data_IF_322202119519
#
_entry.id   IF_322202119519
#
_cell.length_a   1.000
_cell.length_b   1.000
_cell.length_c   1.000
_cell.angle_alpha   90.00
_cell.angle_beta   90.00
_cell.angle_gamma   90.00
#
_symmetry.space_group_name_H-M   'P 1'
#
loop_
_entity.id
_entity.type
_entity.pdbx_description
1 polymer ?
#
# COMPACT_ATOMS: atom_id res chain seq x y z
N UNK A 1 7.52 14.46 -19.51
CA UNK A 1 7.68 13.20 -20.61
C UNK A 1 8.87 12.54 -20.97
N UNK A 2 9.21 11.57 -20.87
CA UNK A 2 9.43 10.51 -20.43
C UNK A 2 10.38 10.37 -18.87
N UNK A 3 10.07 10.02 -18.05
CA UNK A 3 10.22 9.34 -16.58
C UNK A 3 10.03 7.76 -16.50
N UNK A 4 11.32 7.37 -17.07
CA UNK A 4 10.77 5.57 -17.42
C UNK A 4 11.63 4.78 -16.00
N UNK A 5 10.99 4.94 -15.02
CA UNK A 5 10.99 4.20 -13.70
C UNK A 5 11.75 2.65 -13.80
N UNK A 6 12.59 2.64 -14.49
CA UNK A 6 12.80 0.70 -14.24
C UNK A 6 13.02 0.41 -12.83
N UNK A 7 11.85 -0.68 -12.97
CA UNK A 7 12.01 -1.56 -11.79
C UNK A 7 13.32 -2.25 -10.89
N UNK A 8 13.43 -1.69 -9.93
CA UNK A 8 14.46 -2.42 -8.93
C UNK A 8 14.83 -4.02 -8.92
N UNK A 9 15.07 -4.90 -9.39
CA UNK A 9 15.01 -6.34 -9.58
C UNK A 9 16.35 -6.25 -8.23
N UNK A 10 16.62 -6.66 -7.41
CA UNK A 10 17.34 -7.60 -6.30
C UNK A 10 17.34 -8.87 -6.44
N UNK A 11 18.29 -9.53 -6.24
CA UNK A 11 17.84 -10.77 -5.81
C UNK A 11 19.23 -10.91 -4.67
N UNK A 12 19.56 -11.77 -3.71
CA UNK A 12 20.27 -11.58 -2.59
C UNK A 12 20.64 -12.61 -2.68
N UNK A 13 22.15 -12.79 -2.34
CA UNK A 13 23.06 -13.74 -2.08
C UNK A 13 23.47 -14.38 -0.93
N UNK A 14 23.08 -14.98 -0.05
CA UNK A 14 23.18 -15.61 1.03
C UNK A 14 24.53 -16.09 1.72
N UNK A 15 25.49 -15.23 2.31
CA UNK A 15 26.65 -16.20 2.95
C UNK A 15 26.08 -16.63 4.31
N UNK A 16 26.58 -18.30 4.42
CA UNK A 16 26.50 -18.77 5.67
C UNK A 16 27.04 -18.28 6.83
N UNK A 17 28.61 -18.36 6.54
CA UNK A 17 29.29 -17.19 7.72
C UNK A 17 29.07 -15.98 8.21
N UNK A 18 28.80 -15.12 7.55
CA UNK A 18 28.28 -14.11 7.31
C UNK A 18 26.59 -13.96 7.72
N UNK A 19 25.86 -14.07 7.67
CA UNK A 19 24.60 -14.09 7.62
C UNK A 19 23.84 -12.81 6.90
N UNK A 20 24.87 -11.94 5.72
CA UNK A 20 24.58 -10.88 4.74
C UNK A 20 24.15 -11.30 3.91
N UNK A 21 23.10 -10.54 3.36
CA UNK A 21 22.46 -10.39 1.88
C UNK A 21 22.95 -9.71 0.97
N UNK A 22 23.62 -10.17 0.32
CA UNK A 22 24.00 -9.22 -0.59
C UNK A 22 23.15 -8.76 -1.90
N UNK A 23 22.89 -7.49 -3.15
CA UNK A 23 21.75 -7.38 -3.51
C UNK A 23 22.65 -7.75 -4.86
N UNK A 24 21.82 -8.04 -6.12
CA UNK A 24 22.93 -8.45 -7.62
C UNK A 24 21.83 -8.32 -8.38
N UNK A 25 21.92 -8.49 -9.91
CA UNK A 25 21.08 -8.58 -10.70
C UNK A 25 21.04 -9.64 -12.03
N UNK A 26 20.37 -10.00 -11.87
CA UNK A 26 20.58 -11.42 -13.29
C UNK A 26 20.89 -11.05 -14.42
N UNK A 27 21.41 -11.71 -15.12
CA UNK A 27 21.64 -11.89 -16.64
C UNK A 27 20.64 -11.80 -17.19
N UNK A 28 20.59 -11.39 -18.80
CA UNK A 28 19.63 -11.37 -19.74
C UNK A 28 19.24 -12.73 -20.66
N UNK A 29 20.48 -13.54 -20.04
CA UNK A 29 20.82 -14.92 -20.85
C UNK A 29 21.53 -15.99 -19.96
N UNK A 30 21.00 -17.39 -19.85
CA UNK A 30 21.38 -18.59 -19.22
C UNK A 30 20.02 -18.68 -18.39
N UNK A 31 19.79 -19.75 -17.54
CA UNK A 31 18.79 -20.27 -17.21
C UNK A 31 18.77 -19.41 -15.72
N UNK A 32 17.63 -19.42 -15.34
CA UNK A 32 17.23 -18.65 -13.96
C UNK A 32 17.70 -19.25 -12.74
N UNK A 33 18.27 -19.14 -11.70
CA UNK A 33 17.89 -19.94 -10.04
C UNK A 33 16.28 -20.50 -9.81
N UNK A 34 16.02 -21.77 -9.44
CA UNK A 34 14.57 -22.20 -8.74
C UNK A 34 15.16 -21.06 -7.24
N UNK A 35 13.38 -21.35 -7.39
CA UNK A 35 13.66 -20.33 -6.23
C UNK A 35 13.19 -21.64 -4.96
N UNK A 36 12.78 -22.72 -5.03
CA UNK A 36 12.62 -23.70 -3.82
C UNK A 36 13.92 -24.10 -3.42
N UNK A 37 14.55 -24.42 -4.10
CA UNK A 37 15.95 -25.14 -3.70
C UNK A 37 17.37 -24.11 -3.59
N UNK A 38 16.96 -22.76 -4.01
CA UNK A 38 18.42 -21.91 -4.18
C UNK A 38 19.50 -22.94 -5.08
N UNK A 39 20.90 -22.20 -5.03
CA UNK A 39 21.65 -22.99 -5.58
C UNK A 39 23.23 -22.59 -4.50
N UNK A 40 23.51 -23.64 -3.84
CA UNK A 40 24.54 -23.14 -2.74
C UNK A 40 26.07 -23.57 -3.76
N UNK A 41 27.35 -22.87 -3.34
CA UNK A 41 28.55 -23.45 -3.91
C UNK A 41 29.50 -22.69 -3.07
N UNK A 42 30.68 -22.91 -3.80
CA UNK A 42 31.80 -22.58 -3.21
C UNK A 42 32.55 -21.26 -4.18
N UNK A 43 32.50 -19.94 -3.60
CA UNK A 43 32.98 -18.74 -4.26
C UNK A 43 34.87 -18.95 -4.47
N UNK A 44 35.07 -19.18 -5.88
CA UNK A 44 36.35 -19.24 -6.07
C UNK A 44 36.69 -18.27 -7.16
N UNK A 45 37.55 -17.11 -7.12
CA UNK A 45 38.39 -16.54 -8.30
C UNK A 45 39.11 -17.00 -9.06
N UNK A 46 39.29 -16.74 -10.34
CA UNK A 46 40.59 -17.33 -11.24
C UNK A 46 41.65 -16.97 -10.91
N UNK A 47 42.74 -17.17 -11.68
CA UNK A 47 43.98 -16.96 -11.05
C UNK A 47 44.67 -15.38 -11.32
N UNK A 48 45.37 -15.03 -10.80
CA UNK A 48 45.63 -13.26 -11.29
C UNK A 48 45.67 -13.10 -12.73
N UNK A 49 46.39 -13.89 -13.76
CA UNK A 49 46.52 -13.47 -14.78
C UNK A 49 45.53 -13.70 -15.57
N UNK A 50 44.14 -14.62 -14.97
CA UNK A 50 42.81 -14.14 -15.52
C UNK A 50 41.77 -13.94 -14.95
N UNK A 51 41.87 -12.90 -13.94
CA UNK A 51 40.57 -12.28 -13.37
C UNK A 51 39.58 -11.95 -14.08
N UNK A 52 39.40 -11.98 -15.10
CA UNK A 52 38.25 -11.98 -15.81
C UNK A 52 37.40 -12.70 -16.87
N UNK A 53 38.72 -13.71 -16.36
CA UNK A 53 37.52 -15.14 -16.68
C UNK A 53 37.48 -14.79 -18.34
N UNK A 54 38.38 -14.59 -18.78
CA UNK A 54 38.32 -14.92 -20.36
C UNK A 54 38.57 -16.05 -21.11
N UNK A 55 39.56 -16.59 -20.25
CA UNK A 55 39.99 -18.49 -21.01
C UNK A 55 39.49 -19.12 -20.00
N UNK A 56 38.88 -20.45 -20.87
CA UNK A 56 39.27 -21.97 -19.83
C UNK A 56 40.40 -22.38 -19.13
N UNK A 57 39.77 -22.45 -17.96
CA UNK A 57 41.04 -22.44 -16.72
C UNK A 57 40.65 -24.30 -16.24
N UNK A 58 41.20 -24.78 -15.49
CA UNK A 58 41.72 -26.29 -14.96
C UNK A 58 40.24 -26.03 -14.11
N UNK A 59 39.58 -26.61 -13.65
CA UNK A 59 38.90 -26.83 -12.76
C UNK A 59 39.31 -27.03 -11.42
N UNK A 60 39.10 -26.51 -10.74
CA UNK A 60 39.29 -26.18 -9.43
C UNK A 60 38.68 -27.99 -8.62
N UNK A 61 39.45 -28.23 -7.75
CA UNK A 61 39.71 -29.49 -7.49
C UNK A 61 38.00 -29.78 -6.25
N UNK A 62 37.12 -28.77 -5.91
CA UNK A 62 36.14 -28.26 -5.31
C UNK A 62 35.08 -28.65 -5.82
N UNK A 63 33.90 -29.02 -5.71
CA UNK A 63 32.55 -29.76 -6.72
C UNK A 63 31.89 -28.52 -6.15
N UNK A 64 31.08 -28.33 -7.03
CA UNK A 64 30.10 -27.07 -7.29
C UNK A 64 30.36 -25.81 -6.63
N UNK A 65 31.36 -24.96 -7.30
CA UNK A 65 32.67 -24.08 -7.68
C UNK A 65 31.33 -22.64 -8.26
N UNK A 66 31.54 -21.56 -7.78
CA UNK A 66 30.69 -20.23 -8.29
C UNK A 66 31.66 -19.47 -8.40
N UNK A 67 32.10 -19.42 -10.02
CA UNK A 67 33.23 -18.47 -10.51
C UNK A 67 32.74 -16.96 -9.99
N UNK A 68 34.19 -16.45 -9.41
CA UNK A 68 33.81 -14.69 -9.21
C UNK A 68 35.08 -14.36 -10.34
N UNK A 69 34.13 -13.53 -10.96
CA UNK A 69 35.23 -12.76 -11.91
C UNK A 69 35.08 -11.04 -12.20
N UNK A 70 36.23 -10.47 -12.66
CA UNK A 70 35.91 -8.99 -12.81
C UNK A 70 35.16 -8.53 -14.21
N UNK A 71 35.01 -7.75 -14.27
CA UNK A 71 34.32 -7.17 -15.58
C UNK A 71 35.65 -6.54 -16.38
N UNK A 72 35.42 -6.65 -17.71
CA UNK A 72 36.17 -6.02 -18.43
C UNK A 72 37.09 -7.33 -19.44
N UNK A 73 37.69 -6.85 -20.49
CA UNK A 73 38.87 -7.08 -20.94
C UNK A 73 37.78 -8.23 -22.27
N UNK A 74 36.60 -8.86 -21.91
CA UNK A 74 35.94 -9.60 -22.88
C UNK A 74 34.38 -9.15 -22.95
N UNK A 75 33.57 -9.56 -23.29
CA UNK A 75 32.29 -9.93 -23.77
C UNK A 75 31.74 -10.91 -22.17
N UNK A 76 30.37 -9.91 -21.81
CA UNK A 76 29.71 -11.09 -20.22
C UNK A 76 29.62 -12.07 -20.93
N UNK A 77 28.94 -12.35 -22.29
CA UNK A 77 28.98 -14.28 -22.80
C UNK A 77 30.05 -14.77 -22.40
N UNK A 78 31.15 -14.11 -23.00
CA UNK A 78 32.38 -15.04 -23.35
C UNK A 78 32.87 -15.50 -21.77
N UNK A 79 32.61 -14.83 -21.04
CA UNK A 79 33.18 -15.06 -19.70
C UNK A 79 32.32 -16.14 -18.80
N UNK A 80 30.94 -15.61 -18.96
CA UNK A 80 30.46 -16.94 -18.38
C UNK A 80 30.50 -18.44 -19.16
N UNK A 81 30.38 -17.98 -20.27
CA UNK A 81 31.33 -19.13 -21.70
C UNK A 81 32.17 -20.23 -20.93
N UNK A 82 33.53 -19.29 -20.94
CA UNK A 82 34.70 -20.23 -20.40
C UNK A 82 34.35 -20.24 -18.87
N UNK A 83 33.70 -20.02 -18.05
CA UNK A 83 33.67 -20.49 -16.67
C UNK A 83 33.16 -21.54 -16.63
N UNK A 84 31.67 -21.59 -17.28
CA UNK A 84 30.75 -22.96 -17.93
C UNK A 84 31.49 -24.15 -17.90
N UNK A 85 32.52 -23.94 -19.02
CA UNK A 85 33.16 -24.72 -19.83
C UNK A 85 34.55 -24.90 -18.74
N UNK A 86 34.83 -24.20 -17.53
CA UNK A 86 35.41 -24.66 -16.79
C UNK A 86 34.75 -25.32 -15.22
N UNK A 87 33.86 -26.00 -15.93
CA UNK A 87 33.12 -26.56 -14.68
C UNK A 87 32.10 -25.93 -13.79
N UNK A 88 32.57 -24.52 -13.69
CA UNK A 88 31.61 -23.75 -12.78
C UNK A 88 29.92 -24.04 -12.75
N UNK A 89 28.96 -23.88 -11.32
CA UNK A 89 27.94 -24.37 -11.28
C UNK A 89 27.41 -22.89 -11.43
N UNK A 90 27.62 -21.68 -11.36
CA UNK A 90 26.81 -20.17 -11.16
C UNK A 90 28.20 -19.43 -11.58
N UNK A 91 28.06 -18.58 -12.12
CA UNK A 91 29.50 -17.13 -12.45
C UNK A 91 28.56 -15.99 -12.00
N UNK A 92 29.40 -15.14 -11.10
CA UNK A 92 28.83 -13.95 -10.40
C UNK A 92 30.40 -12.87 -11.30
N UNK A 93 29.67 -11.80 -11.79
CA UNK A 93 30.54 -10.96 -12.33
C UNK A 93 30.32 -9.51 -12.01
N UNK A 94 31.43 -8.53 -11.44
CA UNK A 94 31.41 -7.84 -10.53
C UNK A 94 32.19 -6.64 -11.15
N UNK A 95 32.49 -5.61 -10.72
CA UNK A 95 32.85 -3.92 -10.77
C UNK A 95 33.43 -3.80 -9.69
N UNK A 96 35.03 -3.54 -9.81
CA UNK A 96 35.75 -2.67 -8.59
C UNK A 96 35.64 -1.52 -8.89
N UNK A 97 35.73 -1.17 -9.99
CA UNK A 97 35.64 0.32 -9.98
C UNK A 97 34.49 1.16 -10.25
N UNK A 98 33.66 0.55 -11.25
CA UNK A 98 32.04 1.74 -11.21
C UNK A 98 31.06 0.94 -10.13
N UNK A 99 30.18 2.55 -9.63
CA UNK A 99 29.45 1.94 -8.82
C UNK A 99 27.68 1.77 -9.27
N UNK A 100 27.52 1.72 -10.33
CA UNK A 100 26.69 1.54 -11.08
C UNK A 100 26.26 -0.19 -11.55
N UNK A 101 24.82 -0.43 -11.43
CA UNK A 101 24.03 -1.85 -11.79
C UNK A 101 24.24 -2.12 -13.19
N UNK A 102 24.85 -3.04 -13.79
CA UNK A 102 24.03 -3.45 -15.50
C UNK A 102 23.91 -5.06 -15.03
N UNK A 103 23.04 -4.40 -16.37
CA UNK A 103 22.57 -5.73 -16.74
C UNK A 103 23.23 -6.41 -17.78
N UNK A 104 24.07 -7.59 -17.41
CA UNK A 104 24.41 -8.47 -18.70
C UNK A 104 24.10 -8.70 -19.68
N UNK A 105 24.42 -8.19 -20.58
CA UNK A 105 23.28 -8.53 -21.96
C UNK A 105 24.32 -9.02 -23.26
N UNK A 106 24.23 -10.06 -24.06
CA UNK A 106 24.67 -11.03 -24.84
C UNK A 106 24.06 -11.29 -26.47
N UNK A 107 24.97 -10.05 -26.99
CA UNK A 107 24.17 -9.89 -28.95
C UNK A 107 24.62 -11.31 -29.37
N UNK A 108 23.62 -12.27 -29.95
CA UNK A 108 23.58 -13.28 -30.50
C UNK A 108 23.27 -13.88 -30.00
N UNK A 109 23.61 -15.62 -30.16
CA UNK A 109 22.90 -16.71 -30.03
C UNK A 109 23.79 -16.80 -28.29
N UNK A 110 22.48 -17.22 -27.58
CA UNK A 110 22.95 -18.14 -26.13
C UNK A 110 22.46 -18.79 -25.55
N UNK A 111 21.92 -20.38 -26.41
CA UNK A 111 21.57 -21.77 -26.60
C UNK A 111 22.50 -22.50 -25.41
N UNK A 112 23.73 -22.06 -25.50
CA UNK A 112 24.81 -23.09 -25.05
C UNK A 112 25.11 -22.72 -23.89
N UNK A 113 24.56 -21.78 -23.22
CA UNK A 113 25.11 -21.20 -21.54
C UNK A 113 23.82 -21.86 -20.73
N UNK A 114 24.35 -22.52 -19.78
CA UNK A 114 23.23 -23.74 -19.22
C UNK A 114 23.52 -23.22 -17.57
N UNK A 115 24.48 -22.33 -17.21
CA UNK A 115 25.01 -22.01 -15.48
C UNK A 115 24.16 -20.49 -15.72
N UNK A 116 23.83 -20.54 -14.30
CA UNK A 116 22.80 -19.08 -14.02
C UNK A 116 23.77 -17.88 -13.61
N UNK A 117 24.09 -16.73 -14.10
CA UNK A 117 25.04 -15.78 -14.07
C UNK A 117 23.81 -14.74 -13.34
N UNK A 118 24.83 -13.73 -12.75
CA UNK A 118 24.90 -12.61 -11.97
C UNK A 118 25.92 -11.13 -11.64
N UNK A 119 25.29 -9.97 -11.78
CA UNK A 119 25.98 -9.10 -11.73
C UNK A 119 25.81 -8.41 -10.36
N UNK A 120 27.03 -8.29 -9.64
CA UNK A 120 27.51 -7.23 -8.56
C UNK A 120 27.60 -5.77 -8.56
N UNK A 121 27.50 -4.81 -8.17
CA UNK A 121 28.15 -3.58 -8.23
C UNK A 121 29.01 -3.28 -7.28
N UNK A 122 29.60 -2.47 -7.41
CA UNK A 122 30.94 -2.48 -6.44
C UNK A 122 31.28 -2.44 -4.97
N UNK A 123 30.03 -2.40 -4.50
CA UNK A 123 29.93 -2.28 -3.06
C UNK A 123 30.08 -3.56 -2.79
N UNK A 124 29.10 -4.51 -2.93
CA UNK A 124 29.11 -5.69 -3.55
C UNK A 124 29.88 -6.63 -3.49
N UNK A 125 30.63 -6.14 -5.09
CA UNK A 125 32.02 -6.75 -5.15
C UNK A 125 33.27 -6.61 -4.19
N UNK A 126 33.27 -5.39 -3.49
CA UNK A 126 34.23 -5.17 -3.03
C UNK A 126 34.52 -6.20 -1.54
N UNK A 127 32.96 -5.91 -1.18
CA UNK A 127 32.60 -7.20 0.28
C UNK A 127 32.81 -8.66 0.01
N UNK A 128 32.74 -9.05 -1.37
CA UNK A 128 33.15 -10.47 -2.01
C UNK A 128 34.38 -10.09 -1.57
N UNK A 129 35.35 -9.66 -2.39
CA UNK A 129 36.85 -9.73 -2.54
C UNK A 129 37.47 -9.70 -0.89
N UNK A 130 36.86 -8.98 -0.18
CA UNK A 130 37.49 -8.77 1.68
C UNK A 130 37.29 -10.09 2.30
N UNK A 131 36.22 -10.71 1.93
CA UNK A 131 35.69 -11.56 2.44
C UNK A 131 36.77 -13.01 1.72
N UNK A 132 36.98 -13.28 0.73
CA UNK A 132 37.71 -13.98 0.01
C UNK A 132 39.25 -14.12 0.48
N UNK A 133 40.00 -12.75 0.60
CA UNK A 133 41.37 -12.39 1.07
C UNK A 133 41.55 -12.84 2.61
N UNK A 134 40.28 -12.70 3.52
CA UNK A 134 40.39 -12.59 4.95
C UNK A 134 40.17 -14.32 4.97
N UNK A 135 39.96 -14.91 4.05
CA UNK A 135 39.46 -16.67 4.29
C UNK A 135 40.35 -17.37 3.65
N UNK A 136 41.60 -17.00 2.96
CA UNK A 136 42.25 -17.30 1.93
C UNK A 136 42.75 -19.48 2.10
N UNK A 137 42.25 -19.91 3.36
CA UNK A 137 42.42 -21.05 3.62
C UNK A 137 41.10 -22.08 3.29
N UNK A 138 39.74 -21.46 2.86
CA UNK A 138 38.71 -22.16 3.27
C UNK A 138 37.77 -21.13 2.72
N UNK A 139 37.01 -22.16 1.45
CA UNK A 139 36.29 -21.54 0.30
C UNK A 139 34.90 -20.95 1.08
N UNK A 140 34.45 -19.69 -0.01
CA UNK A 140 33.45 -19.23 0.79
C UNK A 140 32.23 -20.09 0.47
N UNK A 141 31.19 -20.74 1.34
CA UNK A 141 30.30 -20.75 0.74
C UNK A 141 28.68 -19.75 0.57
N UNK A 142 28.45 -19.57 -0.39
CA UNK A 142 27.52 -18.85 -0.91
C UNK A 142 26.35 -19.59 -1.16
N UNK A 143 24.80 -19.17 -1.15
CA UNK A 143 23.82 -19.68 -1.61
C UNK A 143 22.58 -18.44 -2.77
N UNK A 144 22.44 -18.75 -3.38
CA UNK A 144 22.39 -17.94 -4.51
C UNK A 144 20.66 -18.13 -4.40
N UNK A 145 19.70 -17.61 -3.81
CA UNK A 145 18.47 -17.35 -3.85
C UNK A 145 17.69 -16.37 -4.77
N UNK A 146 16.50 -17.51 -5.38
CA UNK A 146 15.95 -16.58 -6.59
C UNK A 146 14.67 -15.56 -5.41
N UNK A 147 14.55 -14.65 -5.80
CA UNK A 147 13.67 -13.63 -5.12
C UNK A 147 12.15 -14.19 -5.52
N UNK A 148 11.12 -14.54 -4.20
CA UNK A 148 9.61 -15.09 -5.02
C UNK A 148 8.86 -13.22 -5.33
N UNK A 149 8.62 -13.79 -6.72
CA UNK A 149 7.53 -12.69 -6.73
C UNK A 149 6.36 -12.05 -6.30
N UNK A 150 5.72 -13.06 -5.23
CA UNK A 150 5.07 -12.88 -4.47
C UNK A 150 4.73 -12.24 -3.55
N UNK A 151 6.02 -12.10 -2.95
CA UNK A 151 6.07 -11.91 -1.41
C UNK A 151 5.93 -10.62 -1.16
N UNK A 152 6.55 -9.47 -1.89
CA UNK A 152 6.38 -7.98 -1.18
C UNK A 152 5.36 -6.75 -1.81
N UNK A 153 6.18 -6.30 -3.77
CA UNK A 153 5.23 -5.17 -4.46
C UNK A 153 3.78 -5.36 -4.44
N UNK A 154 3.69 -6.57 -4.71
CA UNK A 154 2.01 -6.85 -5.31
C UNK A 154 1.06 -6.67 -4.25
N UNK A 155 1.49 -7.76 -2.83
CA UNK A 155 0.62 -7.22 -1.75
C UNK A 155 0.38 -6.03 -1.30
N UNK A 156 1.68 -5.54 -1.11
CA UNK A 156 1.40 -3.98 -0.52
C UNK A 156 1.31 -2.84 -1.46
N UNK A 157 0.74 -3.11 -2.82
CA UNK A 157 0.18 -2.54 -3.57
C UNK A 157 -1.33 -2.84 -3.87
N UNK A 158 -1.42 -4.06 -4.02
CA UNK A 158 -3.17 -4.20 -3.16
C UNK A 158 -3.74 -3.48 -2.09
N UNK A 159 -3.25 -3.86 -1.25
CA UNK A 159 -3.37 -3.23 0.25
C UNK A 159 -3.68 -2.02 -0.04
N UNK A 160 -2.82 -1.16 -0.28
CA UNK A 160 -2.64 0.42 -0.87
C UNK A 160 -3.67 0.59 -1.82
N UNK A 161 -4.19 0.02 -2.64
CA UNK A 161 -5.53 0.22 -3.64
C UNK A 161 -6.56 -0.31 -3.26
N UNK A 162 -7.10 -1.02 -2.37
CA UNK A 162 -7.83 -2.02 -2.15
C UNK A 162 -8.79 -1.15 -0.25
N UNK A 163 -6.93 -1.07 0.45
CA UNK A 163 -7.83 -0.44 1.75
C UNK A 163 -8.10 1.25 2.03
N UNK A 164 -7.06 2.19 0.73
CA UNK A 164 -7.38 3.22 1.18
C UNK A 164 -8.95 4.03 0.55
N UNK A 165 -9.80 2.93 -0.39
CA UNK A 165 -11.19 3.59 -0.84
C UNK A 165 -11.74 2.82 0.43
N UNK A 166 -11.59 2.31 1.25
CA UNK A 166 -12.44 1.39 1.87
C UNK A 166 -12.51 2.55 2.99
N UNK A 167 -11.22 3.23 3.55
CA UNK A 167 -11.13 3.61 5.01
C UNK A 167 -12.09 5.16 4.17
N UNK A 168 -11.60 5.28 3.07
CA UNK A 168 -12.30 7.32 2.72
C UNK A 168 -13.88 6.77 2.33
N UNK A 169 -14.69 5.39 2.38
CA UNK A 169 -15.91 5.66 2.46
C UNK A 169 -16.03 5.47 3.75
N UNK A 170 -15.38 4.65 4.39
CA UNK A 170 -16.11 4.42 5.74
C UNK A 170 -16.14 6.13 6.61
N UNK A 171 -14.86 6.90 6.09
CA UNK A 171 -14.73 8.20 6.78
C UNK A 171 -15.83 9.23 6.52
N UNK A 172 -15.74 9.14 4.51
CA UNK A 172 -17.32 9.94 4.10
C UNK A 172 -18.58 8.98 5.17
N UNK A 173 -18.92 8.06 5.15
CA UNK A 173 -20.01 7.40 5.81
C UNK A 173 -20.72 7.98 7.31
N UNK A 174 -19.18 8.13 7.76
CA UNK A 174 -19.14 8.53 9.53
C UNK A 174 -19.39 9.91 9.44
N UNK A 175 -18.78 10.53 8.84
CA UNK A 175 -19.12 12.08 8.15
C UNK A 175 -20.63 12.35 7.93
N UNK A 176 -21.00 11.65 6.82
CA UNK A 176 -22.63 11.93 6.80
C UNK A 176 -23.59 11.65 7.94
N UNK A 177 -23.63 10.29 8.41
CA UNK A 177 -24.58 9.62 9.15
C UNK A 177 -23.95 10.72 10.84
N UNK A 178 -23.32 11.36 11.14
CA UNK A 178 -23.06 12.57 11.98
C UNK A 178 -23.73 13.74 11.95
N UNK A 179 -23.57 14.24 10.61
CA UNK A 179 -24.55 15.03 9.91
C UNK A 179 -25.67 14.58 10.01
N UNK A 180 -26.00 13.71 9.28
CA UNK A 180 -27.65 13.03 9.30
C UNK A 180 -27.94 13.49 10.96
N UNK A 181 -27.57 12.89 11.69
CA UNK A 181 -27.84 12.86 13.50
C UNK A 181 -28.41 14.52 13.89
N UNK A 182 -27.07 15.18 13.15
CA UNK A 182 -27.40 16.51 13.42
C UNK A 182 -28.16 17.90 12.76
N UNK A 183 -28.25 17.03 11.75
CA UNK A 183 -29.67 17.60 10.42
C UNK A 183 -30.80 17.36 11.59
N UNK A 184 -30.83 15.90 12.41
CA UNK A 184 -32.41 15.46 12.51
C UNK A 184 -32.54 16.24 13.74
N UNK A 185 -31.87 17.04 14.68
CA UNK A 185 -31.45 17.66 15.77
C UNK A 185 -31.96 18.98 15.67
N UNK A 186 -31.75 19.63 14.56
CA UNK A 186 -31.60 20.95 14.15
C UNK A 186 -33.43 21.33 13.66
N UNK A 187 -34.37 19.74 12.92
CA UNK A 187 -35.70 20.21 12.03
C UNK A 187 -36.25 20.48 13.69
N UNK A 188 -36.02 20.55 15.03
CA UNK A 188 -36.97 20.62 15.94
C UNK A 188 -36.91 22.20 16.93
N UNK A 189 -37.74 22.20 17.08
CA UNK A 189 -37.74 24.05 17.36
C UNK A 189 -36.86 23.55 18.91
N UNK A 190 -35.98 24.72 19.76
CA UNK A 190 -35.57 24.53 20.65
C UNK A 190 -36.98 24.78 21.72
N UNK A 191 -36.90 24.00 22.66
CA UNK A 191 -38.47 24.47 23.60
C UNK A 191 -38.47 25.73 24.74
N UNK A 192 -37.19 25.95 25.11
CA UNK A 192 -36.75 27.79 25.41
C UNK A 192 -37.26 28.69 24.23
N UNK A 193 -37.03 28.47 23.39
CA UNK A 193 -38.22 29.56 21.91
C UNK A 193 -39.16 29.25 22.08
N UNK A 194 -40.14 28.43 22.08
CA UNK A 194 -40.83 28.36 21.77
C UNK A 194 -41.91 28.69 23.23
N UNK A 195 -41.33 28.41 24.09
CA UNK A 195 -41.87 29.05 25.43
C UNK A 195 -42.18 30.60 25.99
N UNK A 196 -41.59 30.95 25.09
CA UNK A 196 -41.31 32.69 24.93
C UNK A 196 -42.40 33.20 23.87
N UNK A 197 -43.16 32.55 23.25
CA UNK A 197 -44.43 32.66 21.93
C UNK A 197 -45.69 33.39 22.98
N UNK A 198 -45.72 34.76 22.61
CA UNK A 198 -46.75 35.32 23.68
C UNK A 198 -48.53 34.34 23.19
N UNK A 199 -49.07 34.62 24.36
CA UNK A 199 -49.94 33.40 24.48
C UNK A 199 -50.87 34.43 25.43
N UNK A 200 -52.46 34.02 25.06
CA UNK A 200 -53.72 35.13 25.58
C UNK A 200 -54.37 34.02 26.16
N UNK A 201 -55.61 34.26 26.82
CA UNK A 201 -56.71 33.60 27.27
C UNK A 201 -57.71 34.37 26.62
N UNK A 202 -58.21 33.08 25.90
CA UNK A 202 -59.62 33.53 24.88
C UNK A 202 -60.74 34.04 25.33
N UNK A 203 -61.18 35.02 25.08
CA UNK A 203 -62.50 35.63 25.56
C UNK A 203 -63.58 35.84 24.57
N UNK A 204 -64.36 35.58 24.69
CA UNK A 204 -66.02 35.74 24.22
C UNK A 204 -66.36 37.21 23.11
N UNK A 205 -65.87 37.97 24.49
CA UNK A 205 -66.44 39.61 24.38
C UNK A 205 -65.64 40.10 23.56
N UNK A 206 -64.52 39.96 23.00
CA UNK A 206 -63.29 40.82 21.76
C UNK A 206 -63.34 40.51 20.49
N UNK A 207 -64.31 39.43 20.12
CA UNK A 207 -64.73 39.09 18.75
C UNK A 207 -65.40 40.03 17.65
N UNK A 208 -64.28 41.26 17.59
CA UNK A 208 -64.80 41.83 16.35
C UNK A 208 -63.85 41.65 14.90
N UNK A 209 -62.51 40.87 14.64
CA UNK A 209 -61.81 40.48 13.36
C UNK A 209 -61.06 39.44 13.48
N UNK A 210 -61.62 38.34 14.10
CA UNK A 210 -60.77 36.86 13.86
C UNK A 210 -61.77 36.18 12.99
N UNK A 211 -60.95 35.96 12.01
CA UNK A 211 -61.02 35.18 10.83
C UNK A 211 -60.97 33.89 10.74
N UNK A 212 -60.59 33.12 12.07
CA UNK A 212 -60.59 31.58 12.22
C UNK A 212 -61.10 31.27 13.72
N UNK A 213 -62.73 30.81 14.38
CA UNK A 213 -62.66 30.61 15.26
C UNK A 213 -62.34 29.33 15.59
N UNK A 214 -61.68 28.36 15.40
CA UNK A 214 -61.12 26.91 15.58
C UNK A 214 -59.59 26.59 15.60
N UNK A 215 -59.35 26.04 16.31
CA UNK A 215 -57.57 25.20 16.33
C UNK A 215 -57.59 24.53 15.19
N UNK A 216 -56.81 24.87 13.74
CA UNK A 216 -56.18 23.89 13.06
C UNK A 216 -55.31 22.50 13.01
N UNK A 217 -55.14 22.32 14.19
CA UNK A 217 -54.16 21.39 14.48
C UNK A 217 -54.84 20.13 15.35
N UNK A 218 -55.93 20.12 16.24
CA UNK A 218 -57.05 19.83 16.71
C UNK A 218 -58.40 19.90 15.66
N UNK A 219 -58.50 20.53 15.25
CA UNK A 219 -60.35 20.84 14.51
C UNK A 219 -60.89 20.97 15.63
N UNK A 220 -60.83 21.87 16.87
CA UNK A 220 -62.07 22.12 17.93
C UNK A 220 -62.04 23.31 18.17
N UNK A 221 -62.99 24.45 18.30
CA UNK A 221 -63.41 25.38 18.27
C UNK A 221 -63.11 26.39 19.82
N UNK A 222 -62.85 27.45 19.65
CA UNK A 222 -62.12 27.66 20.86
C UNK A 222 -62.88 28.38 21.95
N UNK A 223 -62.80 27.81 23.24
CA UNK A 223 -63.72 27.72 24.26
C UNK A 223 -63.22 29.46 25.40
N UNK A 224 -64.33 29.51 25.86
CA UNK A 224 -63.90 30.97 26.70
C UNK A 224 -62.90 29.81 27.95
N UNK A 225 -62.14 30.72 28.11
CA UNK A 225 -60.23 30.33 29.12
C UNK A 225 -59.61 29.58 28.48
N UNK A 226 -59.54 29.21 27.62
CA UNK A 226 -58.92 28.25 26.26
C UNK A 226 -57.26 28.95 26.33
N UNK A 227 -55.99 28.59 26.46
CA UNK A 227 -55.03 29.17 26.42
C UNK A 227 -54.75 29.56 24.87
N UNK A 228 -54.25 30.06 24.10
CA UNK A 228 -54.06 30.53 23.00
C UNK A 228 -52.53 30.93 22.70
N UNK A 229 -51.77 30.68 21.25
CA UNK A 229 -50.52 31.02 21.36
C UNK A 229 -50.47 31.63 19.95
N UNK A 230 -50.14 32.86 19.63
CA UNK A 230 -49.88 33.01 18.45
C UNK A 230 -48.36 33.12 17.69
N UNK A 231 -48.48 32.58 16.44
CA UNK A 231 -46.89 32.37 15.85
C UNK A 231 -46.26 34.11 15.23
N UNK A 232 -45.01 33.86 15.20
CA UNK A 232 -44.73 35.28 13.92
C UNK A 232 -45.40 35.43 13.08
N UNK A 233 -46.23 34.84 12.29
CA UNK A 233 -47.06 34.38 11.04
C UNK A 233 -48.32 34.94 11.54
N UNK A 234 -48.41 35.34 12.74
CA UNK A 234 -49.86 35.48 13.09
C UNK A 234 -51.14 34.72 13.22
N UNK A 235 -51.17 33.66 13.08
CA UNK A 235 -52.06 32.45 13.42
C UNK A 235 -51.81 31.86 14.78
N UNK A 236 -53.07 32.05 15.00
CA UNK A 236 -53.61 31.52 16.15
C UNK A 236 -53.64 29.88 16.53
N UNK A 237 -53.41 29.13 17.73
CA UNK A 237 -53.68 27.56 17.76
C UNK A 237 -54.04 27.44 19.16
N UNK A 238 -54.19 26.55 19.87
CA UNK A 238 -53.89 26.27 21.28
C UNK A 238 -52.18 26.03 21.74
N UNK A 239 -52.23 26.60 22.91
CA UNK A 239 -50.78 26.31 23.32
C UNK A 239 -50.65 24.76 23.42
N UNK A 240 -51.32 24.07 24.03
CA UNK A 240 -50.72 22.72 24.04
C UNK A 240 -50.97 21.64 22.79
N UNK A 241 -51.41 22.51 21.55
CA UNK A 241 -51.39 22.01 20.65
C UNK A 241 -50.11 22.23 19.85
N UNK A 242 -49.86 23.77 19.44
CA UNK A 242 -48.26 24.14 18.86
C UNK A 242 -47.14 23.86 19.47
N UNK A 243 -47.38 23.82 20.94
CA UNK A 243 -46.00 23.35 21.32
C UNK A 243 -45.55 21.61 21.40
N UNK A 244 -46.52 20.98 21.47
CA UNK A 244 -46.28 19.74 21.05
C UNK A 244 -46.02 19.90 19.77
N UNK A 245 -46.32 20.27 18.74
CA UNK A 245 -46.16 20.27 17.74
C UNK A 245 -44.56 21.27 16.91
N UNK A 246 -44.59 21.78 17.92
CA UNK A 246 -42.86 22.37 17.07
C UNK A 246 -42.26 21.62 17.90
N UNK A 247 -42.11 20.91 18.66
CA UNK A 247 -41.11 20.01 19.93
C UNK A 247 -40.80 18.71 19.52
N UNK A 248 -41.99 18.13 18.93
CA UNK A 248 -41.95 16.89 19.25
C UNK A 248 -42.36 16.14 17.69
N UNK A 249 -41.75 15.42 17.40
CA UNK A 249 -41.87 14.85 15.73
C UNK A 249 -42.90 13.51 15.56
N UNK A 250 -44.15 13.68 16.93
CA UNK A 250 -45.10 12.56 16.83
C UNK A 250 -46.36 13.36 16.28
N UNK A 251 -46.95 12.13 15.21
CA UNK A 251 -48.25 13.19 14.59
C UNK A 251 -49.37 12.90 15.48
N UNK A 252 -49.76 14.08 15.83
CA UNK A 252 -51.04 14.07 16.91
C UNK A 252 -51.81 12.59 16.61
N UNK A 253 -52.49 12.04 17.67
CA UNK A 253 -53.73 11.05 18.02
C UNK A 253 -54.42 11.68 18.73
N UNK A 254 -55.04 12.14 18.44
CA UNK A 254 -56.52 12.55 19.00
C UNK A 254 -57.15 11.36 19.79
N UNK A 255 -56.22 11.71 21.23
CA UNK A 255 -56.95 10.53 22.18
C UNK A 255 -58.14 11.12 22.93
N UNK A 256 -59.59 11.05 22.47
CA UNK A 256 -60.88 11.42 22.99
C UNK A 256 -60.84 10.46 24.24
N UNK A 257 -60.73 10.72 25.34
CA UNK A 257 -61.64 10.04 26.44
C UNK A 257 -63.01 10.52 26.93
#
# INVERSE_FOLDING_TARGET
MSSNYYSHRNNIFFFKETNDTLVDRIAAFGPRIDTDFGLTGNLISPPEGDIFGCKVIKSPAIKDWIALVERGQCSFLQKVKSMQDSGAVAVIVGDRHFNGWVTMYAPGDTSEIHVPSVFVAQHQYKALLQLFEKNNIVPVPVTLSGDDLLTWPLLDMLLVVVLSPAVMMLFIYLTWQLRQRQRRKNDIAPTNFVAKLPTYIFRREKIVDIEHTECAICLEDYKEGDHLRTLPCKHEFHKACVDIWLTTRKKFVSVHI
#
